data_IF_439335736842
#
_entry.id   IF_439335736842
#
_cell.length_a   1.000
_cell.length_b   1.000
_cell.length_c   1.000
_cell.angle_alpha   90.00
_cell.angle_beta   90.00
_cell.angle_gamma   90.00
#
_symmetry.space_group_name_H-M   'P 1'
#
loop_
_entity.id
_entity.type
_entity.pdbx_description
1 polymer ?
#
# COMPACT_ATOMS: atom_id res chain seq x y z
N UNK A 1 36.05 7.73 -43.39
CA UNK A 1 35.60 6.91 -42.14
C UNK A 1 35.34 7.95 -41.26
N UNK A 2 34.82 8.38 -40.87
CA UNK A 2 34.84 9.65 -39.72
C UNK A 2 33.16 9.75 -39.14
N UNK A 3 31.72 9.05 -40.16
CA UNK A 3 31.13 9.75 -39.78
C UNK A 3 30.07 8.34 -39.20
N UNK A 4 30.77 6.88 -38.97
CA UNK A 4 30.55 5.83 -38.65
C UNK A 4 30.51 6.06 -36.95
N UNK A 5 31.28 6.51 -36.50
CA UNK A 5 31.85 6.85 -34.75
C UNK A 5 30.54 7.80 -34.10
N UNK A 6 30.37 8.27 -35.02
CA UNK A 6 29.19 9.19 -34.70
C UNK A 6 27.98 8.60 -34.17
N UNK A 7 26.96 7.37 -34.78
CA UNK A 7 26.04 6.83 -35.00
C UNK A 7 25.91 6.08 -33.61
N UNK A 8 26.59 5.33 -33.32
CA UNK A 8 26.79 4.46 -32.05
C UNK A 8 26.85 5.74 -30.68
N UNK A 9 26.81 6.81 -30.30
CA UNK A 9 26.73 7.60 -29.76
C UNK A 9 25.28 8.22 -28.60
N UNK A 10 24.08 8.42 -29.83
CA UNK A 10 22.68 8.63 -29.99
C UNK A 10 21.63 7.69 -29.11
N UNK A 11 22.65 6.64 -28.66
CA UNK A 11 21.70 5.25 -28.69
C UNK A 11 21.31 4.74 -27.23
N UNK A 12 21.90 5.68 -26.37
CA UNK A 12 22.27 4.90 -24.58
C UNK A 12 21.17 6.11 -23.75
N UNK A 13 20.60 6.77 -24.42
CA UNK A 13 20.15 8.26 -23.36
C UNK A 13 18.35 7.92 -23.77
N UNK A 14 18.03 6.70 -23.78
CA UNK A 14 16.15 6.39 -23.38
C UNK A 14 15.59 5.68 -22.21
N UNK A 15 16.38 5.52 -21.19
CA UNK A 15 15.71 4.36 -19.56
C UNK A 15 15.30 6.14 -19.29
N UNK A 16 14.65 6.77 -19.76
CA UNK A 16 13.93 7.92 -18.52
C UNK A 16 12.70 7.07 -18.28
N UNK A 17 13.16 6.50 -17.30
CA UNK A 17 12.11 5.39 -16.43
C UNK A 17 10.55 6.78 -16.09
N UNK A 18 9.74 5.87 -16.65
CA UNK A 18 8.69 6.45 -16.54
C UNK A 18 8.38 6.18 -14.82
N UNK A 19 8.54 7.57 -14.27
CA UNK A 19 7.93 7.58 -12.78
C UNK A 19 6.14 7.54 -12.65
N UNK A 20 6.19 6.36 -12.57
CA UNK A 20 5.04 5.94 -11.98
C UNK A 20 4.52 6.67 -10.80
N UNK A 21 3.43 7.47 -10.71
CA UNK A 21 2.56 8.35 -9.71
C UNK A 21 1.84 7.39 -9.02
N UNK A 22 2.45 6.82 -7.58
CA UNK A 22 2.88 6.47 -6.83
C UNK A 22 1.29 6.37 -5.94
N UNK A 23 0.64 4.75 -5.63
CA UNK A 23 -0.71 5.07 -5.22
C UNK A 23 -0.37 4.71 -3.71
N UNK A 24 -1.86 5.48 -2.98
CA UNK A 24 -1.49 5.20 -1.58
C UNK A 24 -3.15 5.18 -0.97
N UNK A 25 -3.54 4.64 0.07
CA UNK A 25 -4.88 4.00 0.47
C UNK A 25 -4.39 3.74 1.78
N UNK A 26 -5.58 4.90 2.64
CA UNK A 26 -6.11 4.26 3.78
C UNK A 26 -6.96 3.12 4.16
N UNK A 27 -6.78 1.78 4.63
CA UNK A 27 -6.85 0.84 5.10
C UNK A 27 -7.78 0.69 6.87
N UNK A 28 -9.24 0.40 7.09
CA UNK A 28 -9.28 -0.17 7.90
C UNK A 28 -9.57 -1.78 7.91
N UNK A 29 -9.63 -2.29 9.08
CA UNK A 29 -10.07 -3.64 9.30
C UNK A 29 -11.46 -3.23 10.03
N UNK A 30 -12.29 -4.09 10.44
CA UNK A 30 -13.56 -4.45 11.44
C UNK A 30 -13.04 -3.89 12.52
N UNK A 31 -14.09 -3.07 13.06
CA UNK A 31 -13.84 -2.48 14.88
C UNK A 31 -14.12 -3.56 15.54
N UNK A 32 -13.66 -3.57 16.80
CA UNK A 32 -14.29 -4.58 17.56
C UNK A 32 -13.76 -4.11 18.83
N UNK A 33 -15.10 -4.83 19.54
CA UNK A 33 -14.83 -4.55 21.28
C UNK A 33 -14.07 -4.79 22.16
N UNK A 34 -13.42 -4.51 23.19
CA UNK A 34 -13.17 -4.83 24.31
C UNK A 34 -11.47 -4.25 24.37
N UNK A 35 -11.30 -4.23 25.57
CA UNK A 35 -10.10 -3.61 26.48
C UNK A 35 -8.79 -4.57 26.42
N UNK A 36 -8.95 -5.69 25.27
CA UNK A 36 -7.76 -6.58 24.76
C UNK A 36 -7.73 -5.66 23.93
N UNK A 37 -6.05 -4.84 23.78
CA UNK A 37 -5.86 -4.28 22.67
C UNK A 37 -5.66 -5.32 21.77
N UNK A 38 -6.14 -4.51 20.51
CA UNK A 38 -5.91 -4.76 19.03
C UNK A 38 -6.69 -6.21 18.75
N UNK A 39 -7.84 -6.55 18.07
CA UNK A 39 -7.90 -7.48 17.60
C UNK A 39 -6.81 -8.02 16.99
N UNK A 40 -5.95 -9.30 17.25
CA UNK A 40 -4.56 -8.91 17.09
C UNK A 40 -4.19 -9.12 15.71
N UNK A 41 -3.34 -8.44 14.92
CA UNK A 41 -3.69 -8.09 13.30
C UNK A 41 -3.17 -9.72 12.82
N UNK A 42 -4.12 -10.28 11.65
CA UNK A 42 -3.54 -11.72 11.37
C UNK A 42 -3.86 -11.49 10.04
N UNK A 43 -3.19 -12.79 9.63
CA UNK A 43 -3.23 -12.78 8.00
C UNK A 43 -4.95 -12.98 7.75
N UNK A 44 -5.59 -13.13 8.25
CA UNK A 44 -7.20 -13.77 7.73
C UNK A 44 -8.00 -12.21 8.07
N UNK A 45 -7.71 -11.14 8.61
CA UNK A 45 -7.96 -10.00 8.83
C UNK A 45 -8.47 -9.15 7.26
N UNK A 46 -9.21 -8.89 7.16
CA UNK A 46 -9.65 -7.89 5.77
C UNK A 46 -9.66 -7.24 6.41
N UNK A 47 -9.27 -6.15 5.58
CA UNK A 47 -8.96 -4.62 5.24
C UNK A 47 -9.83 -3.80 3.96
N UNK A 48 -10.63 -2.99 4.56
CA UNK A 48 -11.11 -2.02 3.08
C UNK A 48 -10.51 -0.74 3.34
N UNK A 49 -10.37 -0.57 1.72
CA UNK A 49 -9.28 0.88 1.63
C UNK A 49 -9.93 1.46 0.44
N UNK A 50 -9.66 2.85 0.53
CA UNK A 50 -10.21 3.59 -0.41
C UNK A 50 -9.98 3.32 -1.86
N UNK A 51 -10.69 3.41 -2.95
CA UNK A 51 -10.33 3.36 -4.11
C UNK A 51 -11.04 2.14 -4.73
N UNK A 52 -11.40 0.76 -3.41
CA UNK A 52 -12.53 0.15 -3.82
C UNK A 52 -11.19 -1.30 -3.71
N UNK A 53 -10.10 -0.91 -3.14
CA UNK A 53 -8.78 -1.76 -2.92
C UNK A 53 -9.76 -2.63 -1.54
N UNK A 54 -9.50 -4.17 -1.45
CA UNK A 54 -10.02 -4.48 0.14
C UNK A 54 -9.08 -6.10 -0.50
N UNK A 55 -8.57 -6.36 0.52
CA UNK A 55 -7.73 -7.95 1.15
C UNK A 55 -7.33 -7.97 2.22
N UNK A 56 -6.41 -9.56 2.39
CA UNK A 56 -5.63 -9.52 3.70
C UNK A 56 -4.12 -8.91 3.34
N UNK A 57 -3.46 -8.81 4.92
CA UNK A 57 -2.54 -8.17 4.19
C UNK A 57 -1.52 -9.17 3.22
N UNK A 58 -1.94 -10.45 3.25
CA UNK A 58 -1.00 -11.34 2.20
C UNK A 58 -1.11 -11.13 0.51
N UNK A 59 -3.04 -10.93 0.69
CA UNK A 59 -3.72 -10.32 -0.46
C UNK A 59 -2.91 -9.54 -1.40
N UNK A 60 -2.48 -8.19 -0.23
CA UNK A 60 -2.58 -6.93 -0.52
C UNK A 60 -0.91 -7.00 -0.95
N UNK A 61 -0.19 -7.65 -0.23
CA UNK A 61 1.01 -7.84 -0.82
C UNK A 61 1.16 -8.72 -2.01
N UNK A 62 0.56 -9.81 -2.75
CA UNK A 62 0.61 -10.08 -3.95
C UNK A 62 -0.02 -9.29 -4.85
N UNK A 63 -0.60 -8.36 -4.61
CA UNK A 63 -1.21 -6.92 -5.34
C UNK A 63 0.22 -6.57 -5.69
N UNK A 64 1.17 -6.18 -4.59
CA UNK A 64 1.61 -5.27 -5.18
C UNK A 64 1.75 -4.36 -4.15
N UNK A 65 1.21 -4.43 -3.14
CA UNK A 65 0.87 -2.99 -1.73
C UNK A 65 2.03 -3.58 -0.69
N UNK A 66 2.85 -2.19 -0.51
CA UNK A 66 3.70 -2.14 0.65
C UNK A 66 2.50 -1.73 2.08
N UNK A 67 2.53 -2.42 2.97
CA UNK A 67 2.20 -1.99 4.15
C UNK A 67 3.34 -1.10 4.65
N UNK A 68 2.74 0.12 4.69
CA UNK A 68 4.07 1.46 5.43
C UNK A 68 3.77 1.91 6.52
N UNK A 69 2.24 1.76 7.25
CA UNK A 69 2.29 1.90 8.41
C UNK A 69 0.72 1.36 8.75
N UNK A 70 0.88 0.64 10.17
CA UNK A 70 -0.14 0.24 11.08
C UNK A 70 -0.42 1.25 11.92
N UNK A 71 -1.59 1.72 13.03
CA UNK A 71 -2.38 2.01 13.75
C UNK A 71 -2.98 1.75 14.48
N UNK A 72 -3.50 1.51 15.85
CA UNK A 72 -4.91 1.03 16.10
C UNK A 72 -4.93 2.51 16.33
N UNK A 73 -6.63 2.58 15.86
CA UNK A 73 -7.73 4.07 16.31
C UNK A 73 -8.91 3.50 16.88
N UNK A 74 -9.69 4.40 17.87
CA UNK A 74 -10.44 3.91 18.16
C UNK A 74 -11.86 4.72 17.40
N UNK A 75 -12.98 3.59 17.55
CA UNK A 75 -13.96 4.09 16.64
C UNK A 75 -14.99 5.18 16.89
N UNK A 76 -14.85 6.41 15.95
CA UNK A 76 -15.52 7.24 15.90
C UNK A 76 -17.04 7.35 16.47
N UNK A 77 -17.86 6.09 15.76
CA UNK A 77 -19.23 6.23 16.09
C UNK A 77 -19.37 5.67 17.67
N UNK A 78 -18.71 4.54 17.95
CA UNK A 78 -18.74 3.59 19.50
C UNK A 78 -16.98 3.60 20.08
N UNK A 79 -16.30 4.53 20.72
CA UNK A 79 -15.43 4.52 21.32
C UNK A 79 -15.13 3.90 21.81
N UNK A 80 -16.00 2.84 22.64
CA UNK A 80 -15.75 1.65 23.11
C UNK A 80 -15.09 0.34 22.41
N UNK A 81 -14.77 0.70 21.41
CA UNK A 81 -14.39 -0.09 19.79
C UNK A 81 -13.59 0.59 19.19
N UNK A 82 -12.37 -0.59 18.70
CA UNK A 82 -11.09 -0.04 18.39
C UNK A 82 -10.71 -0.99 16.63
N UNK A 83 -10.18 -0.66 15.83
CA UNK A 83 -9.97 -0.65 14.63
C UNK A 83 -8.82 -1.22 14.56
N UNK A 84 -7.66 -1.47 13.56
CA UNK A 84 -6.43 -1.68 12.62
C UNK A 84 -6.74 -0.93 11.63
N UNK A 85 -5.74 0.16 11.56
CA UNK A 85 -5.81 1.16 10.14
C UNK A 85 -3.78 0.94 9.71
N UNK A 86 -4.29 0.90 8.17
CA UNK A 86 -2.89 0.62 7.39
C UNK A 86 -2.79 1.67 6.60
N UNK A 87 -1.68 1.94 6.43
CA UNK A 87 -1.59 3.18 5.22
C UNK A 87 -0.91 2.28 4.26
N UNK A 88 -1.07 1.95 2.80
CA UNK A 88 -0.71 1.39 1.94
C UNK A 88 0.32 1.95 0.96
N UNK A 89 0.86 1.19 0.10
CA UNK A 89 1.22 2.41 -0.59
C UNK A 89 2.23 1.41 -2.21
N UNK A 90 2.10 2.05 -3.17
CA UNK A 90 1.87 0.95 -4.73
C UNK A 90 2.72 2.06 -5.71
N UNK A 91 4.09 1.60 -5.74
CA UNK A 91 5.23 2.27 -6.99
C UNK A 91 4.58 2.29 -8.26
#
# INVERSE_FOLDING_TARGET
MKYFTYLTALISLSFVGVASAGEAHVCKSPAVSGTAANPALNDDTVFTCGGGVSGTIPQLAKEGWKIVQQTDQADSPDPTKTYAQLIIQKD
#
